data_IF_327783034111
#
_entry.id   IF_327783034111
#
_cell.length_a   1.000
_cell.length_b   1.000
_cell.length_c   1.000
_cell.angle_alpha   90.00
_cell.angle_beta   90.00
_cell.angle_gamma   90.00
#
_symmetry.space_group_name_H-M   'P 1'
#
loop_
_entity.id
_entity.type
_entity.pdbx_description
1 polymer ?
#
# COMPACT_ATOMS: atom_id res chain seq x y z
N UNK A 1 17.86 26.90 -13.84
CA UNK A 1 17.85 25.68 -13.77
C UNK A 1 19.26 25.22 -14.45
N UNK A 2 19.99 25.01 -13.42
CA UNK A 2 21.45 24.83 -13.10
C UNK A 2 21.69 23.53 -13.75
N UNK A 3 22.02 23.45 -15.09
CA UNK A 3 22.56 22.23 -15.93
C UNK A 3 23.32 21.64 -14.98
N UNK A 4 23.24 20.32 -14.39
CA UNK A 4 24.02 19.26 -14.22
C UNK A 4 25.03 19.06 -15.36
N UNK A 5 26.20 19.49 -15.82
CA UNK A 5 27.05 19.21 -16.46
C UNK A 5 28.07 17.23 -15.84
N UNK A 6 26.99 16.93 -16.25
CA UNK A 6 27.83 15.71 -15.74
C UNK A 6 28.80 15.52 -17.44
N UNK A 7 29.59 15.26 -16.85
CA UNK A 7 30.78 14.02 -18.21
C UNK A 7 31.28 13.45 -17.65
N UNK A 8 30.08 11.77 -18.48
CA UNK A 8 30.33 11.09 -18.46
C UNK A 8 31.34 10.45 -18.69
N UNK A 9 32.28 9.85 -17.65
CA UNK A 9 33.73 9.12 -18.05
C UNK A 9 33.04 7.88 -17.91
N UNK A 10 33.19 7.29 -19.69
CA UNK A 10 33.06 5.64 -19.15
C UNK A 10 34.75 5.20 -19.14
N UNK A 11 35.03 4.72 -18.05
CA UNK A 11 36.24 3.82 -17.33
C UNK A 11 35.96 3.09 -18.27
N UNK A 12 36.24 2.32 -19.78
CA UNK A 12 36.60 0.97 -19.93
C UNK A 12 37.80 0.60 -19.46
N UNK A 13 37.46 -0.09 -18.26
CA UNK A 13 39.13 -1.35 -17.93
C UNK A 13 39.87 -1.89 -18.83
N UNK A 14 40.31 -1.34 -19.82
CA UNK A 14 41.14 -1.92 -20.84
C UNK A 14 41.99 -3.00 -20.32
N UNK A 15 41.74 -4.31 -19.93
CA UNK A 15 42.41 -5.30 -19.80
C UNK A 15 42.69 -5.31 -20.86
N UNK A 16 44.21 -5.71 -21.89
CA UNK A 16 44.58 -6.36 -23.00
C UNK A 16 44.20 -7.81 -22.83
N UNK A 17 42.90 -8.19 -22.27
CA UNK A 17 42.25 -9.36 -23.21
C UNK A 17 41.18 -9.52 -22.91
N UNK A 18 40.64 -8.26 -22.79
CA UNK A 18 38.66 -7.85 -23.13
C UNK A 18 38.54 -6.82 -24.35
N UNK A 19 38.05 -7.12 -25.24
CA UNK A 19 37.37 -6.39 -26.00
C UNK A 19 36.40 -4.98 -25.67
N UNK A 20 36.94 -4.35 -25.06
CA UNK A 20 35.52 -3.48 -24.71
C UNK A 20 35.74 -2.03 -25.36
N UNK A 21 34.60 -2.46 -26.71
CA UNK A 21 34.60 -1.82 -27.51
C UNK A 21 33.17 -0.95 -27.36
N UNK A 22 33.61 0.39 -27.17
CA UNK A 22 32.78 1.72 -27.34
C UNK A 22 32.69 2.31 -28.65
N UNK A 23 31.85 1.91 -29.70
CA UNK A 23 31.42 1.90 -31.07
C UNK A 23 29.96 3.17 -30.71
N UNK A 24 30.54 4.47 -31.84
CA UNK A 24 30.14 5.45 -32.64
C UNK A 24 29.33 4.85 -33.83
N UNK A 25 27.81 4.50 -33.76
CA UNK A 25 27.51 4.18 -34.81
C UNK A 25 27.03 5.46 -36.04
N UNK A 26 28.17 5.67 -36.60
CA UNK A 26 28.50 6.60 -37.85
C UNK A 26 28.15 5.71 -39.14
N UNK A 27 27.34 4.68 -38.96
CA UNK A 27 26.81 4.43 -40.04
C UNK A 27 25.04 4.05 -40.97
N UNK A 28 24.75 5.30 -41.41
CA UNK A 28 23.47 5.46 -42.35
C UNK A 28 22.25 5.98 -41.36
N UNK A 29 21.74 6.61 -41.92
CA UNK A 29 20.45 7.32 -41.98
C UNK A 29 18.90 6.75 -41.08
N UNK A 30 19.62 6.92 -40.34
CA UNK A 30 18.10 6.91 -38.93
C UNK A 30 19.08 8.59 -38.16
N UNK A 31 18.33 9.16 -37.78
CA UNK A 31 18.91 10.40 -36.84
C UNK A 31 18.35 10.09 -34.95
N UNK A 32 19.62 8.81 -34.75
CA UNK A 32 19.56 8.28 -33.72
C UNK A 32 21.27 8.50 -33.29
N UNK A 33 21.86 9.66 -32.04
CA UNK A 33 22.79 9.35 -31.94
C UNK A 33 22.89 8.05 -30.74
N UNK A 34 23.20 7.38 -30.92
CA UNK A 34 23.32 6.33 -30.15
C UNK A 34 24.48 5.88 -29.62
N UNK A 35 25.55 5.72 -28.33
CA UNK A 35 27.14 5.14 -28.75
C UNK A 35 26.37 4.09 -27.55
N UNK A 36 27.07 3.05 -28.35
CA UNK A 36 26.79 1.05 -27.78
C UNK A 36 28.16 1.22 -27.16
N UNK A 37 28.12 0.69 -25.62
CA UNK A 37 29.43 -0.03 -24.81
C UNK A 37 28.79 -1.14 -24.12
N UNK A 38 29.90 -2.20 -24.62
CA UNK A 38 30.06 -3.20 -23.73
C UNK A 38 31.31 -3.44 -23.42
N UNK A 39 31.19 -3.41 -21.82
CA UNK A 39 32.06 -3.76 -20.33
C UNK A 39 31.73 -4.50 -19.75
N UNK A 40 32.72 -5.11 -18.97
CA UNK A 40 32.31 -6.43 -17.54
C UNK A 40 32.08 -4.85 -16.65
N UNK A 41 32.05 -3.59 -16.61
CA UNK A 41 31.65 -2.23 -15.23
C UNK A 41 31.30 -1.12 -16.14
N UNK A 42 30.45 -0.73 -15.78
CA UNK A 42 30.08 0.88 -16.14
C UNK A 42 29.98 1.58 -15.17
N UNK A 43 31.18 2.44 -14.42
CA UNK A 43 30.71 3.41 -13.60
C UNK A 43 30.82 5.09 -14.41
N UNK A 44 29.31 5.67 -13.69
CA UNK A 44 29.34 7.25 -14.09
C UNK A 44 29.51 8.04 -12.58
N UNK A 45 30.67 8.78 -12.83
CA UNK A 45 30.71 9.80 -11.31
C UNK A 45 30.50 11.47 -11.67
N UNK A 46 30.01 11.94 -10.81
CA UNK A 46 30.52 13.30 -11.11
C UNK A 46 31.31 14.18 -11.11
N UNK A 47 31.68 15.34 -11.08
CA UNK A 47 32.90 16.15 -11.64
C UNK A 47 33.78 16.44 -10.51
N UNK A 48 33.24 15.71 -9.29
CA UNK A 48 33.92 15.54 -8.12
C UNK A 48 34.43 14.08 -7.33
N UNK A 49 33.90 13.41 -8.47
CA UNK A 49 34.52 11.78 -8.05
C UNK A 49 33.48 10.89 -7.49
N UNK A 50 32.22 11.39 -7.09
CA UNK A 50 30.77 10.28 -6.45
C UNK A 50 30.70 9.70 -7.48
N UNK A 51 30.09 8.36 -6.65
CA UNK A 51 29.06 7.51 -7.96
C UNK A 51 28.32 8.06 -7.70
N UNK A 52 27.48 8.02 -9.34
CA UNK A 52 26.16 8.63 -9.69
C UNK A 52 25.43 7.39 -10.09
N UNK A 53 25.99 6.58 -11.08
CA UNK A 53 25.56 5.14 -11.49
C UNK A 53 26.45 3.86 -12.10
N UNK A 54 26.77 2.62 -11.14
CA UNK A 54 27.64 1.82 -12.08
C UNK A 54 26.45 0.68 -12.25
N UNK A 55 26.53 -0.46 -13.13
CA UNK A 55 26.59 -1.37 -12.95
C UNK A 55 27.25 -2.69 -13.30
N UNK A 56 26.82 -3.70 -13.09
CA UNK A 56 27.91 -5.09 -13.29
C UNK A 56 27.16 -5.55 -13.62
N UNK A 57 27.41 -7.41 -14.26
CA UNK A 57 26.66 -8.14 -14.08
C UNK A 57 25.02 -8.74 -13.18
N UNK A 58 26.26 -8.57 -12.09
CA UNK A 58 25.36 -9.13 -10.49
C UNK A 58 24.56 -7.70 -9.99
N UNK A 59 24.97 -6.77 -9.74
CA UNK A 59 24.03 -5.56 -9.73
C UNK A 59 24.45 -4.01 -10.30
N UNK A 60 23.58 -3.15 -9.63
CA UNK A 60 23.07 -1.80 -10.11
C UNK A 60 22.88 -0.54 -9.25
N UNK A 61 24.00 -0.37 -9.24
CA UNK A 61 23.91 0.86 -7.93
C UNK A 61 24.12 2.48 -8.56
N UNK A 62 22.72 3.16 -7.65
CA UNK A 62 22.34 4.45 -8.25
C UNK A 62 22.55 5.16 -7.15
N UNK A 63 23.93 5.95 -7.04
CA UNK A 63 24.53 6.61 -6.14
C UNK A 63 23.67 8.48 -6.03
N UNK A 64 22.61 8.64 -6.88
CA UNK A 64 22.09 9.74 -7.10
C UNK A 64 21.32 10.05 -6.18
N UNK A 65 20.79 11.36 -5.72
CA UNK A 65 19.84 11.46 -4.23
C UNK A 65 18.39 11.26 -4.38
N UNK A 66 18.27 11.30 -5.91
CA UNK A 66 16.64 11.14 -6.45
C UNK A 66 16.60 10.56 -7.88
N UNK A 67 16.16 9.40 -7.56
CA UNK A 67 15.64 8.62 -9.17
C UNK A 67 14.64 8.67 -9.23
N UNK A 68 14.25 9.00 -11.06
CA UNK A 68 12.76 9.40 -11.11
C UNK A 68 12.50 8.48 -12.47
N UNK A 69 11.57 7.45 -12.73
CA UNK A 69 11.30 6.88 -13.88
C UNK A 69 10.38 7.51 -14.45
N UNK A 70 10.69 8.42 -15.88
CA UNK A 70 9.33 8.50 -16.28
C UNK A 70 8.39 8.00 -17.21
N UNK A 71 9.11 7.15 -17.70
CA UNK A 71 8.57 6.29 -18.41
C UNK A 71 6.59 5.25 -18.44
N UNK A 72 5.99 5.51 -19.25
CA UNK A 72 4.46 5.61 -19.08
C UNK A 72 4.19 3.82 -18.76
N UNK A 73 5.35 2.98 -18.43
CA UNK A 73 4.88 1.79 -17.93
C UNK A 73 5.31 1.82 -16.37
N UNK A 74 6.00 2.81 -15.41
CA UNK A 74 6.86 2.34 -14.58
C UNK A 74 7.39 1.98 -14.29
N UNK A 75 7.90 1.51 -13.04
CA UNK A 75 9.09 0.45 -13.05
C UNK A 75 9.02 -0.79 -12.42
N UNK A 76 8.44 -1.95 -13.07
CA UNK A 76 8.42 -3.20 -12.74
C UNK A 76 9.80 -3.95 -11.58
N UNK A 77 9.24 -4.78 -10.59
CA UNK A 77 10.12 -5.22 -9.95
C UNK A 77 9.85 -6.96 -9.99
N UNK A 78 10.16 -7.42 -10.01
CA UNK A 78 10.60 -9.09 -10.07
C UNK A 78 10.18 -10.09 -8.80
N UNK A 79 11.04 -9.19 -7.94
CA UNK A 79 11.59 -9.23 -6.60
C UNK A 79 11.28 -8.15 -5.28
N UNK A 80 11.29 -8.46 -4.66
CA UNK A 80 10.96 -7.30 -2.89
C UNK A 80 11.83 -6.12 -3.49
N UNK A 81 11.30 -5.03 -3.25
CA UNK A 81 11.68 -3.67 -2.73
C UNK A 81 11.45 -3.34 -1.43
N UNK A 82 12.93 -3.20 -0.64
CA UNK A 82 13.08 -2.89 0.82
C UNK A 82 13.39 -1.44 0.30
N UNK A 83 12.17 -0.46 1.07
CA UNK A 83 12.36 1.23 1.49
C UNK A 83 12.14 1.16 2.91
N UNK A 84 12.30 2.28 3.38
CA UNK A 84 11.63 2.91 4.96
C UNK A 84 10.34 3.35 4.07
N UNK A 85 10.54 4.33 3.55
CA UNK A 85 9.19 4.77 3.24
C UNK A 85 8.50 4.77 1.57
N UNK A 86 7.38 4.77 1.66
CA UNK A 86 6.79 4.51 0.48
C UNK A 86 5.24 5.64 0.60
N UNK A 87 5.52 7.32 -0.40
CA UNK A 87 4.73 8.16 -0.26
C UNK A 87 4.58 8.78 -1.65
N UNK A 88 3.35 8.73 -1.90
CA UNK A 88 2.83 9.61 -3.09
C UNK A 88 3.20 11.18 -3.16
N UNK A 89 2.91 11.75 -4.49
CA UNK A 89 3.53 13.17 -4.69
C UNK A 89 2.14 13.93 -3.99
N UNK A 90 2.58 15.26 -3.49
CA UNK A 90 1.23 15.97 -3.25
C UNK A 90 0.14 16.51 -4.18
N UNK A 91 -0.89 16.07 -3.84
CA UNK A 91 -1.98 16.16 -4.45
C UNK A 91 -2.30 15.00 -4.99
N UNK A 92 -1.74 13.59 -5.36
CA UNK A 92 -1.57 12.39 -5.81
C UNK A 92 -2.07 11.79 -4.78
N UNK A 93 -2.72 10.26 -5.06
CA UNK A 93 -2.95 9.19 -4.44
C UNK A 93 -2.03 8.05 -4.34
N UNK A 94 -1.73 7.37 -3.34
CA UNK A 94 -0.85 6.17 -2.82
C UNK A 94 -1.80 5.02 -3.37
N UNK A 95 -1.71 4.49 -4.35
CA UNK A 95 -2.37 3.37 -4.63
C UNK A 95 -1.50 1.84 -4.44
N UNK A 96 -1.96 0.96 -3.11
CA UNK A 96 -1.00 -0.19 -3.15
C UNK A 96 -2.41 -1.31 -3.53
N UNK A 97 -2.30 -1.57 -4.52
CA UNK A 97 -3.08 -2.89 -5.30
C UNK A 97 -2.67 -4.34 -5.63
N UNK A 98 -3.02 -5.19 -5.75
CA UNK A 98 -2.80 -6.81 -5.58
C UNK A 98 -4.66 -6.97 -7.32
N UNK A 99 -4.41 -7.06 -7.89
CA UNK A 99 -5.66 -7.01 -9.41
C UNK A 99 -6.26 -8.59 -9.38
N UNK A 100 -5.18 -9.38 -8.97
CA UNK A 100 -5.82 -11.13 -9.17
C UNK A 100 -5.57 -11.93 -7.87
N UNK A 101 -4.43 -11.67 -6.96
CA UNK A 101 -4.02 -11.96 -5.62
C UNK A 101 -4.43 -11.23 -4.67
N UNK A 102 -3.88 -11.88 -3.73
CA UNK A 102 -4.17 -10.97 -2.32
C UNK A 102 -2.90 -10.02 -2.24
N UNK A 103 -3.53 -9.28 -1.00
CA UNK A 103 -2.47 -8.00 -0.85
C UNK A 103 -2.13 -7.98 0.46
N UNK A 104 -1.56 -8.10 1.38
CA UNK A 104 -1.04 -8.70 3.01
C UNK A 104 -0.11 -7.77 3.46
N UNK A 105 -0.10 -7.39 4.66
CA UNK A 105 0.61 -6.25 5.00
C UNK A 105 0.71 -7.18 6.77
N UNK A 106 2.28 -6.95 6.78
CA UNK A 106 2.30 -7.65 7.97
C UNK A 106 3.75 -6.77 8.57
N UNK A 107 3.50 -6.97 10.28
CA UNK A 107 4.63 -6.03 10.77
C UNK A 107 4.88 -6.77 12.42
N UNK A 108 6.15 -6.71 12.65
CA UNK A 108 6.66 -7.97 13.59
C UNK A 108 6.08 -6.96 15.46
N UNK A 109 6.17 -5.30 14.65
CA UNK A 109 5.72 -4.46 16.15
C UNK A 109 3.73 -4.15 15.84
N UNK A 110 3.38 -4.01 14.74
CA UNK A 110 2.23 -3.87 14.36
C UNK A 110 1.90 -2.71 13.47
N UNK A 111 0.69 -2.79 12.85
CA UNK A 111 0.44 -2.01 12.12
C UNK A 111 -1.28 -0.92 12.39
N UNK A 112 -0.16 0.69 12.05
CA UNK A 112 -1.42 1.29 12.63
C UNK A 112 -1.94 2.38 11.24
N UNK A 113 -3.37 2.10 11.19
CA UNK A 113 -3.70 2.60 9.94
C UNK A 113 -4.83 3.85 10.58
N UNK A 114 -3.74 5.24 10.48
CA UNK A 114 -4.55 6.32 10.70
C UNK A 114 -4.98 7.32 9.18
N UNK A 115 -6.07 8.52 9.81
CA UNK A 115 -6.46 8.93 9.09
C UNK A 115 -6.50 10.83 10.31
N UNK A 116 -5.68 11.55 9.61
CA UNK A 116 -5.24 12.87 9.98
C UNK A 116 -6.94 14.14 9.91
N UNK A 117 -6.99 13.82 8.75
CA UNK A 117 -8.63 14.77 7.79
C UNK A 117 -8.97 13.71 7.40
N UNK A 118 -9.19 12.77 7.05
CA UNK A 118 -10.35 12.21 6.48
C UNK A 118 -10.71 11.07 7.46
N UNK A 119 -11.48 9.90 6.14
CA UNK A 119 -12.45 8.55 6.80
C UNK A 119 -11.24 7.43 6.78
N UNK A 120 -11.30 6.50 7.26
CA UNK A 120 -10.95 4.88 6.81
C UNK A 120 -12.01 4.46 6.03
N UNK A 121 -12.30 3.93 4.87
CA UNK A 121 -13.03 3.15 4.28
C UNK A 121 -12.99 1.26 4.34
N UNK A 122 -13.31 0.63 5.17
CA UNK A 122 -13.17 -0.79 4.17
C UNK A 122 -14.50 -1.01 3.67
N UNK A 123 -14.30 -1.99 2.22
CA UNK A 123 -15.90 -2.21 1.47
C UNK A 123 -15.00 -4.10 1.37
N UNK A 124 -15.99 -4.14 1.53
CA UNK A 124 -15.92 -5.95 1.20
C UNK A 124 -17.46 -6.93 0.21
N UNK A 125 -16.97 -7.61 -0.47
CA UNK A 125 -18.07 -7.84 -1.38
C UNK A 125 -18.79 -9.48 -0.66
N UNK A 126 -17.94 -10.07 0.24
CA UNK A 126 -18.13 -11.44 1.11
C UNK A 126 -17.84 -10.68 2.55
N UNK A 127 -17.38 -11.26 3.02
CA UNK A 127 -16.57 -11.29 4.31
C UNK A 127 -15.71 -10.37 4.95
N UNK A 128 -16.00 -9.46 5.91
CA UNK A 128 -15.18 -9.09 6.74
C UNK A 128 -14.53 -9.35 7.67
N UNK A 129 -13.39 -10.05 8.28
CA UNK A 129 -12.92 -10.28 9.55
C UNK A 129 -12.08 -9.54 10.18
N UNK A 130 -12.17 -9.20 11.61
CA UNK A 130 -11.41 -8.80 12.68
C UNK A 130 -11.48 -9.62 13.50
N UNK A 131 -10.27 -10.29 13.96
CA UNK A 131 -10.05 -11.43 14.60
C UNK A 131 -8.25 -10.86 15.40
N UNK A 132 -8.46 -11.13 17.06
CA UNK A 132 -7.68 -10.92 18.18
C UNK A 132 -7.43 -12.17 18.50
N UNK A 133 -6.18 -12.93 18.70
CA UNK A 133 -5.88 -14.03 19.16
C UNK A 133 -5.74 -14.25 20.51
N UNK A 134 -4.70 -12.59 21.18
CA UNK A 134 -4.87 -12.95 22.50
C UNK A 134 -5.33 -11.54 23.11
N UNK A 135 -5.81 -11.00 22.52
CA UNK A 135 -6.00 -9.58 23.31
C UNK A 135 -7.76 -9.48 23.11
N UNK A 136 -7.78 -7.68 22.25
CA UNK A 136 -9.30 -7.26 22.42
C UNK A 136 -9.51 -6.95 20.83
N UNK A 137 -10.63 -6.67 20.26
CA UNK A 137 -10.91 -5.77 19.42
C UNK A 137 -12.18 -4.56 20.36
N UNK A 138 -11.12 -3.37 20.15
CA UNK A 138 -12.04 -2.18 21.02
C UNK A 138 -12.41 -1.19 20.11
N UNK A 139 -13.47 -0.90 20.03
CA UNK A 139 -14.61 -0.02 19.35
C UNK A 139 -14.36 1.83 20.24
N UNK A 140 -13.61 2.59 20.47
CA UNK A 140 -13.41 3.80 20.94
C UNK A 140 -14.44 4.85 20.55
N UNK A 141 -15.32 4.88 20.16
CA UNK A 141 -16.77 5.61 19.46
C UNK A 141 -17.57 6.08 20.13
N UNK A 142 -18.48 7.28 19.84
CA UNK A 142 -20.01 7.40 20.81
C UNK A 142 -20.79 6.67 20.03
N UNK A 143 -20.71 6.51 18.94
CA UNK A 143 -21.57 5.75 17.72
C UNK A 143 -21.00 4.53 16.93
N UNK A 144 -21.41 3.34 17.00
CA UNK A 144 -21.19 2.29 16.03
C UNK A 144 -22.57 2.00 15.74
N UNK A 145 -22.73 2.17 14.29
CA UNK A 145 -23.78 1.88 13.23
C UNK A 145 -23.95 0.65 12.49
N UNK A 146 -24.77 -0.41 12.76
CA UNK A 146 -24.82 -2.01 12.38
C UNK A 146 -26.10 -1.86 11.29
N UNK A 147 -26.08 -1.36 10.61
CA UNK A 147 -27.31 -1.48 9.42
C UNK A 147 -28.17 -2.58 9.19
N UNK A 148 -29.58 -2.81 9.12
CA UNK A 148 -30.15 -3.95 9.22
C UNK A 148 -30.70 -4.62 10.69
N UNK A 149 -30.43 -3.68 11.14
CA UNK A 149 -31.32 -4.54 12.75
C UNK A 149 -32.23 -3.83 12.61
N UNK A 150 -33.19 -4.06 13.41
CA UNK A 150 -34.69 -3.87 13.28
C UNK A 150 -34.21 -2.35 14.27
N UNK A 151 -34.97 -1.24 13.68
CA UNK A 151 -34.82 -0.21 14.33
C UNK A 151 -36.22 0.31 14.84
N UNK A 152 -36.37 0.55 16.29
CA UNK A 152 -37.92 1.25 16.58
C UNK A 152 -37.97 2.48 16.02
N UNK A 153 -39.10 2.73 15.17
CA UNK A 153 -39.66 3.45 15.05
C UNK A 153 -40.92 4.28 16.42
N UNK A 154 -39.79 5.56 16.76
CA UNK A 154 -40.89 6.22 17.61
C UNK A 154 -41.66 7.46 17.05
N UNK A 155 -42.86 6.87 17.15
CA UNK A 155 -43.71 7.54 16.39
C UNK A 155 -44.18 8.11 17.62
N UNK A 156 -43.74 9.47 17.93
CA UNK A 156 -44.46 10.56 18.92
C UNK A 156 -45.84 11.38 18.12
N UNK A 157 -46.52 10.43 18.64
CA UNK A 157 -48.53 10.78 19.39
C UNK A 157 -48.99 10.24 20.26
N UNK A 158 -48.73 11.18 21.73
CA UNK A 158 -49.85 10.57 22.49
C UNK A 158 -50.31 9.70 23.40
N UNK A 159 -50.10 9.36 24.63
CA UNK A 159 -51.21 8.89 25.56
C UNK A 159 -50.80 7.00 25.82
N UNK A 160 -49.96 6.77 26.39
CA UNK A 160 -49.61 5.59 26.87
C UNK A 160 -48.23 5.43 26.94
N UNK A 161 -47.49 5.24 28.00
CA UNK A 161 -45.86 4.78 28.51
C UNK A 161 -46.19 3.31 28.71
N UNK A 162 -46.13 2.59 26.76
CA UNK A 162 -45.69 1.35 26.84
C UNK A 162 -44.44 1.23 26.04
N UNK A 163 -43.17 1.21 26.79
CA UNK A 163 -42.02 0.47 26.90
C UNK A 163 -41.13 -0.04 25.17
N UNK A 164 -41.69 0.47 23.99
CA UNK A 164 -42.20 -0.66 22.74
C UNK A 164 -41.17 0.43 21.76
N UNK A 165 -40.28 1.10 22.35
CA UNK A 165 -38.76 1.33 21.41
C UNK A 165 -37.08 1.68 21.77
N UNK A 166 -37.31 0.16 22.35
CA UNK A 166 -35.79 0.31 23.08
C UNK A 166 -35.59 -1.43 23.41
N UNK A 167 -34.84 -1.45 22.60
CA UNK A 167 -33.96 -3.04 22.36
C UNK A 167 -32.88 -3.32 22.94
N UNK A 168 -33.02 -4.57 24.04
CA UNK A 168 -31.41 -5.03 24.24
C UNK A 168 -30.42 -5.36 23.15
N UNK A 169 -29.07 -5.46 22.52
CA UNK A 169 -28.70 -5.95 21.65
C UNK A 169 -28.00 -7.03 22.59
N UNK A 170 -28.13 -8.45 22.14
CA UNK A 170 -28.00 -9.66 23.07
C UNK A 170 -26.93 -10.40 22.02
N UNK A 171 -25.69 -11.28 22.70
CA UNK A 171 -24.75 -12.12 22.05
C UNK A 171 -25.22 -13.23 22.37
N UNK A 172 -25.18 -14.50 21.04
CA UNK A 172 -25.15 -15.74 21.29
C UNK A 172 -23.83 -16.25 21.58
N UNK A 173 -23.55 -16.95 22.57
CA UNK A 173 -22.36 -18.39 22.72
C UNK A 173 -21.60 -18.24 20.64
N UNK A 174 -22.47 -18.25 20.22
CA UNK A 174 -21.84 -18.23 18.66
C UNK A 174 -21.58 -17.00 17.90
N UNK A 175 -21.39 -16.12 18.65
CA UNK A 175 -21.26 -14.94 18.33
C UNK A 175 -22.48 -14.20 17.41
N UNK A 176 -23.53 -14.89 17.11
CA UNK A 176 -24.50 -14.32 16.41
C UNK A 176 -25.34 -13.10 17.54
N UNK A 177 -25.77 -11.76 17.04
CA UNK A 177 -26.53 -10.83 17.28
C UNK A 177 -28.19 -10.92 17.25
N UNK A 178 -28.69 -10.43 18.38
CA UNK A 178 -30.20 -10.39 18.67
C UNK A 178 -30.84 -9.32 19.52
N UNK A 179 -32.39 -9.26 18.30
CA UNK A 179 -32.60 -8.31 19.79
C UNK A 179 -33.49 -8.83 21.09
N UNK A 180 -33.35 -8.01 21.83
CA UNK A 180 -34.29 -8.69 22.78
C UNK A 180 -35.39 -7.79 24.03
N UNK A 181 -36.10 -7.46 24.73
CA UNK A 181 -37.00 -6.61 24.96
C UNK A 181 -36.41 -6.05 26.07
N UNK A 182 -36.86 -4.91 26.50
CA UNK A 182 -35.55 -3.90 26.72
C UNK A 182 -35.66 -3.85 28.56
N UNK A 183 -36.64 -4.58 28.88
CA UNK A 183 -36.81 -4.92 31.05
C UNK A 183 -36.88 -6.21 30.73
N UNK A 184 -36.41 -7.62 30.05
CA UNK A 184 -36.55 -8.59 29.72
C UNK A 184 -34.44 -9.02 30.17
N UNK A 185 -34.90 -10.69 30.71
CA UNK A 185 -33.20 -11.21 30.64
C UNK A 185 -32.55 -11.25 29.23
N UNK A 186 -32.06 -11.07 28.87
CA UNK A 186 -31.19 -11.74 27.46
C UNK A 186 -30.70 -12.74 27.48
N UNK A 187 -31.87 -13.47 26.59
CA UNK A 187 -31.85 -15.20 27.00
C UNK A 187 -32.59 -15.12 25.49
N UNK A 188 -32.37 -15.85 24.62
CA UNK A 188 -32.86 -16.91 23.36
C UNK A 188 -32.95 -18.11 23.59
N UNK A 189 -34.22 -18.91 22.66
CA UNK A 189 -34.41 -19.97 22.28
C UNK A 189 -32.94 -20.71 21.49
N UNK A 190 -33.07 -22.06 21.54
CA UNK A 190 -31.96 -22.03 20.65
C UNK A 190 -31.79 -22.36 19.07
N UNK A 191 -33.07 -21.95 18.63
CA UNK A 191 -32.95 -22.07 17.19
C UNK A 191 -32.56 -20.66 16.87
N UNK A 192 -32.65 -19.38 17.47
CA UNK A 192 -31.85 -18.18 17.31
C UNK A 192 -30.62 -18.09 17.71
N UNK A 193 -29.78 -19.19 18.57
CA UNK A 193 -28.63 -19.40 18.97
C UNK A 193 -28.10 -20.41 18.44
N UNK A 194 -28.47 -21.27 17.26
CA UNK A 194 -27.86 -22.36 16.74
C UNK A 194 -26.80 -22.40 15.20
#
# INVERSE_FOLDING_TARGET
MNGVDAQVYIEAFDSPFLDTGCTDDDDVDNDSEAMECTTERLVIRDKVGRLLFSATRDAVLVGARQLTVEGEGGAVFSGSVQTSHVNAPIGSSLLLESLTRSLEVTAPQGIALESRAGTITAKCLHDFTLQSTAGVIKFDTPNIFVQGLPTSNVQTDDKGLDDHAVYQLCVCSSGRLFLARPKGVCAANSPTCK
#
